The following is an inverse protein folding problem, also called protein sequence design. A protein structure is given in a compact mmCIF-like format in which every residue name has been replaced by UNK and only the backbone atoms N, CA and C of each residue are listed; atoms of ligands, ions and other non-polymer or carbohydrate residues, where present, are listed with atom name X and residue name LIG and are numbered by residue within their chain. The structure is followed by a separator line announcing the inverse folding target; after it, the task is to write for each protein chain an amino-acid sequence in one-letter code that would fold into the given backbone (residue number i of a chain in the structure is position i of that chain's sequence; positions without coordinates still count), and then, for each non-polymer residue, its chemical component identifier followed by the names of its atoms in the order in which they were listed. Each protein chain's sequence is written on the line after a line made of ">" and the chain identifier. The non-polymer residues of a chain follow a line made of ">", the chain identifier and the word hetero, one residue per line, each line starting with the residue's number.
data_IF_578369899090
#
_entry.id   IF_578369899090
#
_cell.length_a   1.000
_cell.length_b   1.000
_cell.length_c   1.000
_cell.angle_alpha   90.00
_cell.angle_beta   90.00
_cell.angle_gamma   90.00
#
_symmetry.space_group_name_H-M   'P 1'
#
loop_
_entity.id
_entity.type
_entity.pdbx_description
1 polymer ?
#
# COMPACT_ATOMS: atom_id res chain seq x y z
N UNK A 1 -12.93 0.34 -26.56
CA UNK A 1 -11.75 1.07 -26.18
C UNK A 1 -11.65 1.57 -27.71
N UNK A 2 -11.01 2.54 -27.84
CA UNK A 2 -10.43 3.45 -29.23
C UNK A 2 -9.39 2.34 -29.27
N UNK A 3 -8.68 1.78 -30.43
CA UNK A 3 -7.38 1.02 -30.76
C UNK A 3 -6.71 2.26 -30.75
N UNK A 4 -5.63 1.66 -30.79
CA UNK A 4 -4.20 2.77 -30.98
C UNK A 4 -3.80 1.92 -32.40
N UNK A 5 -4.19 3.18 -33.54
CA UNK A 5 -3.39 2.65 -34.65
C UNK A 5 -2.39 3.02 -35.13
N UNK A 6 -1.18 2.11 -35.25
CA UNK A 6 0.06 2.42 -36.37
C UNK A 6 -0.03 3.57 -37.45
N UNK A 7 0.87 4.48 -37.40
CA UNK A 7 1.68 4.50 -36.73
C UNK A 7 1.68 5.12 -35.25
N UNK A 8 2.69 4.57 -33.86
CA UNK A 8 2.29 5.32 -32.95
C UNK A 8 3.71 5.20 -31.88
N UNK A 9 3.48 6.14 -31.12
CA UNK A 9 4.55 6.40 -30.17
C UNK A 9 4.03 6.77 -28.53
N UNK A 10 4.03 5.76 -27.52
CA UNK A 10 3.54 5.93 -25.97
C UNK A 10 4.30 5.89 -25.18
N UNK A 11 3.80 6.91 -24.59
CA UNK A 11 4.53 7.32 -22.70
C UNK A 11 3.41 6.39 -22.07
N UNK A 12 4.45 5.73 -21.16
CA UNK A 12 3.08 4.90 -20.06
C UNK A 12 3.62 5.27 -19.01
N UNK A 13 3.24 5.61 -17.96
CA UNK A 13 3.24 5.53 -16.53
C UNK A 13 2.26 5.01 -15.86
N UNK A 14 2.45 4.05 -14.80
CA UNK A 14 1.95 3.18 -13.84
C UNK A 14 2.48 3.21 -12.42
N UNK A 15 1.69 3.64 -11.78
CA UNK A 15 1.98 3.55 -9.86
C UNK A 15 2.12 1.79 -9.31
N UNK A 16 3.67 1.90 -8.62
CA UNK A 16 4.00 0.64 -8.40
C UNK A 16 4.14 0.71 -6.77
N UNK A 17 4.61 -0.23 -5.99
CA UNK A 17 5.02 -0.17 -4.57
C UNK A 17 4.43 0.77 -3.64
N UNK A 18 2.97 0.33 -3.46
CA UNK A 18 2.50 1.52 -2.49
C UNK A 18 2.60 0.66 -1.10
N UNK A 19 2.82 2.07 -0.27
CA UNK A 19 3.30 2.17 0.94
C UNK A 19 1.85 3.11 1.21
N UNK A 20 1.60 3.07 2.85
CA UNK A 20 0.65 3.84 3.40
C UNK A 20 0.89 3.92 4.57
N UNK A 21 0.37 5.17 5.02
CA UNK A 21 0.40 5.67 6.91
C UNK A 21 -0.51 6.59 6.96
N UNK A 22 -0.94 6.96 8.38
CA UNK A 22 -1.93 7.74 8.60
C UNK A 22 -1.05 8.74 9.44
N UNK A 23 -1.78 9.85 9.16
CA UNK A 23 -1.30 11.32 9.32
C UNK A 23 -0.36 11.43 10.75
N UNK A 24 -1.06 11.00 11.93
CA UNK A 24 -0.33 11.11 12.97
C UNK A 24 1.37 10.61 12.77
N UNK A 25 1.35 9.41 12.11
CA UNK A 25 3.23 8.55 11.95
C UNK A 25 3.93 9.65 11.12
N UNK A 26 3.25 10.55 10.65
CA UNK A 26 3.93 11.85 9.72
C UNK A 26 5.17 12.37 11.04
N UNK A 27 4.50 12.71 12.26
CA UNK A 27 5.20 13.51 13.10
C UNK A 27 5.49 12.42 14.49
N UNK A 28 6.83 13.45 15.06
CA UNK A 28 7.47 12.89 16.50
C UNK A 28 8.36 11.30 15.82
N UNK A 29 7.89 10.70 16.99
CA UNK A 29 8.51 9.33 16.84
C UNK A 29 8.60 8.60 16.29
N UNK A 30 8.36 8.35 15.18
CA UNK A 30 7.93 7.46 13.87
C UNK A 30 8.86 8.05 12.57
N UNK A 31 9.02 9.14 12.79
CA UNK A 31 9.93 9.94 11.34
C UNK A 31 11.47 9.03 11.47
N UNK A 32 12.06 8.47 12.41
CA UNK A 32 13.28 8.00 12.01
C UNK A 32 13.45 7.01 11.93
N UNK A 33 12.00 6.44 11.85
CA UNK A 33 11.34 4.91 11.76
C UNK A 33 11.24 4.82 9.89
N UNK A 34 10.19 5.64 9.41
CA UNK A 34 9.83 5.75 7.76
C UNK A 34 11.03 6.48 7.12
N UNK A 35 11.67 7.15 7.67
CA UNK A 35 13.13 7.41 7.03
C UNK A 35 14.01 6.45 6.60
N UNK A 36 14.01 5.13 7.04
CA UNK A 36 14.33 3.68 6.60
C UNK A 36 13.62 2.68 5.63
N UNK A 37 12.05 3.16 5.65
CA UNK A 37 11.36 2.38 4.53
C UNK A 37 11.88 2.79 3.11
N UNK A 38 12.51 1.98 2.13
CA UNK A 38 12.47 2.24 0.59
C UNK A 38 11.23 3.08 0.27
N UNK A 39 10.44 2.35 0.32
CA UNK A 39 9.27 2.34 -0.27
C UNK A 39 8.82 3.94 0.48
N UNK A 40 9.07 4.04 1.58
CA UNK A 40 8.79 5.90 2.02
C UNK A 40 9.65 6.98 1.04
N UNK A 41 11.08 6.15 1.23
CA UNK A 41 11.73 6.75 0.54
C UNK A 41 11.90 7.21 -0.99
N UNK A 42 11.38 6.34 -2.01
CA UNK A 42 11.23 5.89 -2.78
C UNK A 42 9.99 6.79 -3.37
N UNK A 43 8.59 6.96 -2.61
CA UNK A 43 7.51 7.30 -3.37
C UNK A 43 7.71 8.71 -4.01
N UNK A 44 6.91 8.70 -5.14
CA UNK A 44 7.13 10.31 -5.69
C UNK A 44 5.77 10.89 -6.01
N UNK A 45 4.76 9.83 -5.61
CA UNK A 45 3.10 10.28 -5.82
C UNK A 45 2.83 10.03 -4.70
N UNK A 46 1.99 11.10 -4.26
CA UNK A 46 0.74 10.26 -3.03
C UNK A 46 -0.39 10.81 -2.72
N UNK A 47 -1.63 10.18 -2.34
CA UNK A 47 -3.01 10.03 -2.22
C UNK A 47 -3.31 10.91 -0.45
N UNK A 48 -4.13 11.57 -0.65
CA UNK A 48 -4.76 11.71 0.60
C UNK A 48 -6.14 10.83 0.38
N UNK A 49 -6.43 9.80 1.10
CA UNK A 49 -7.69 8.74 1.08
C UNK A 49 -8.59 8.72 2.26
N UNK A 50 -9.37 8.94 2.04
CA UNK A 50 -10.64 8.95 2.95
C UNK A 50 -11.21 7.52 2.74
N UNK A 51 -11.29 6.47 4.18
CA UNK A 51 -11.86 5.45 4.24
C UNK A 51 -12.77 5.36 5.25
N UNK A 52 -13.12 4.65 5.20
CA UNK A 52 -14.33 3.89 6.25
C UNK A 52 -12.97 3.43 7.46
N UNK A 53 -13.64 3.92 8.87
CA UNK A 53 -12.81 2.99 10.27
C UNK A 53 -13.23 1.72 10.18
N UNK A 54 -12.58 0.60 10.28
CA UNK A 54 -12.61 -0.92 10.70
C UNK A 54 -12.52 -0.91 12.24
N UNK A 55 -13.51 -1.17 12.97
CA UNK A 55 -13.02 -1.00 14.60
C UNK A 55 -13.27 -3.29 15.01
N UNK A 56 -12.18 -3.57 15.19
CA UNK A 56 -12.09 -4.95 15.64
C UNK A 56 -12.70 -4.92 16.82
N UNK A 57 -13.60 -5.89 16.95
CA UNK A 57 -14.44 -6.20 18.69
C UNK A 57 -13.55 -7.09 19.29
N UNK A 58 -13.24 -8.31 18.79
CA UNK A 58 -13.10 -9.39 19.36
C UNK A 58 -12.08 -9.99 18.19
N UNK A 59 -10.67 -10.35 18.50
CA UNK A 59 -9.91 -10.83 18.17
C UNK A 59 -9.40 -11.39 19.02
N UNK A 60 -8.98 -12.80 18.50
CA UNK A 60 -8.13 -13.97 19.45
C UNK A 60 -7.52 -14.51 18.45
N UNK A 61 -5.93 -14.97 19.59
CA UNK A 61 -5.82 -16.24 18.45
C UNK A 61 -6.29 -17.50 19.34
N UNK A 62 -5.92 -18.70 18.63
CA UNK A 62 -6.83 -19.99 19.06
C UNK A 62 -5.80 -21.19 18.85
N UNK A 63 -5.83 -22.11 19.67
CA UNK A 63 -4.58 -23.31 19.85
C UNK A 63 -4.48 -23.50 18.59
N UNK A 64 -5.01 -23.82 17.50
CA UNK A 64 -4.30 -24.46 16.48
C UNK A 64 -3.94 -23.32 15.48
N UNK A 65 -3.10 -22.29 16.26
CA UNK A 65 -2.18 -20.82 15.33
C UNK A 65 -3.44 -20.71 14.55
N UNK A 66 -4.64 -20.00 14.49
CA UNK A 66 -5.06 -19.18 14.02
C UNK A 66 -5.67 -17.76 14.76
N UNK A 67 -6.43 -17.01 13.87
CA UNK A 67 -6.76 -15.37 14.41
C UNK A 67 -7.74 -15.66 14.36
N UNK A 68 -8.51 -15.47 14.88
CA UNK A 68 -10.46 -14.99 15.09
C UNK A 68 -10.69 -13.80 15.01
N UNK A 69 -11.33 -13.27 14.43
CA UNK A 69 -12.07 -11.86 14.70
C UNK A 69 -13.45 -11.57 13.85
N UNK A 70 -13.85 -10.39 13.99
CA UNK A 70 -15.29 -9.88 13.85
C UNK A 70 -14.95 -8.37 13.93
N UNK A 71 -15.14 -7.44 12.95
CA UNK A 71 -14.88 -6.30 13.12
C UNK A 71 -16.44 -5.57 12.49
N UNK A 72 -16.14 -3.82 12.70
CA UNK A 72 -17.66 -3.08 12.17
C UNK A 72 -17.14 -2.25 11.49
N UNK A 73 -17.50 -2.65 10.21
CA UNK A 73 -17.36 -1.41 9.04
C UNK A 73 -18.39 -0.48 8.61
N UNK A 74 -18.50 0.91 8.58
CA UNK A 74 -20.06 1.43 7.92
C UNK A 74 -20.93 1.13 8.77
N UNK A 75 -21.29 0.85 9.91
CA UNK A 75 -22.23 0.28 10.48
C UNK A 75 -23.11 -0.67 10.67
N UNK A 76 -21.87 -1.80 9.81
CA UNK A 76 -22.34 -3.50 9.70
C UNK A 76 -21.66 -4.09 10.23
N UNK A 77 -21.83 -5.47 11.14
CA UNK A 77 -20.84 -5.89 11.56
C UNK A 77 -20.42 -7.43 10.66
N UNK A 78 -19.07 -7.46 10.41
CA UNK A 78 -18.64 -8.48 9.46
C UNK A 78 -18.93 -10.14 10.28
N UNK A 79 -19.30 -10.92 9.19
CA UNK A 79 -19.51 -12.79 9.49
C UNK A 79 -17.92 -12.77 10.43
N UNK A 80 -17.65 -13.43 11.28
CA UNK A 80 -16.70 -14.67 11.43
C UNK A 80 -15.81 -14.90 10.98
N UNK A 81 -14.40 -13.95 10.96
CA UNK A 81 -13.12 -14.77 9.58
C UNK A 81 -12.30 -15.46 10.86
N UNK A 82 -11.39 -16.06 10.31
CA UNK A 82 -10.41 -16.73 10.59
C UNK A 82 -9.11 -16.82 9.59
N UNK A 83 -8.30 -16.81 10.37
CA UNK A 83 -6.73 -16.65 9.59
C UNK A 83 -5.66 -17.51 10.17
N UNK A 84 -4.53 -18.41 8.76
CA UNK A 84 -3.71 -18.97 9.69
C UNK A 84 -2.47 -17.90 10.00
N UNK A 85 -1.99 -18.22 11.15
CA UNK A 85 -0.71 -17.78 11.47
C UNK A 85 0.27 -17.44 10.20
N UNK A 86 0.62 -18.79 10.34
CA UNK A 86 1.52 -19.23 9.11
C UNK A 86 1.41 -18.08 7.32
N UNK A 87 0.11 -17.99 6.97
CA UNK A 87 -0.11 -17.21 6.16
C UNK A 87 0.18 -15.85 6.04
N UNK A 88 0.31 -15.10 7.35
CA UNK A 88 0.48 -13.82 7.79
C UNK A 88 1.49 -13.67 8.21
N UNK A 89 2.68 -14.67 8.01
CA UNK A 89 4.20 -14.40 8.55
C UNK A 89 5.17 -14.85 7.25
N UNK A 90 4.08 -15.80 6.33
CA UNK A 90 5.00 -15.84 4.69
C UNK A 90 4.67 -14.32 3.93
N UNK A 91 3.57 -13.94 3.89
CA UNK A 91 3.24 -12.67 3.26
C UNK A 91 4.28 -11.48 3.75
N UNK A 92 4.38 -11.47 5.35
CA UNK A 92 5.18 -10.51 5.74
C UNK A 92 6.55 -10.30 5.41
N UNK A 93 7.12 -11.64 5.06
CA UNK A 93 8.11 -12.08 4.81
C UNK A 93 9.55 -12.15 5.75
N UNK A 94 8.82 -12.21 7.24
CA UNK A 94 9.22 -11.99 8.30
C UNK A 94 10.11 -13.09 8.54
N UNK A 95 10.72 -14.32 7.82
CA UNK A 95 11.13 -15.14 8.11
C UNK A 95 12.28 -15.86 6.86
N UNK A 96 12.23 -15.10 5.88
CA UNK A 96 13.63 -15.00 5.08
C UNK A 96 14.60 -14.06 5.51
N UNK A 97 16.05 -13.93 6.08
CA UNK A 97 16.94 -14.84 5.00
C UNK A 97 17.85 -15.86 5.68
N UNK A 98 17.49 -16.52 6.84
CA UNK A 98 18.03 -17.57 7.70
C UNK A 98 17.13 -19.39 7.92
N UNK A 99 16.35 -19.17 7.55
CA UNK A 99 14.95 -20.45 7.97
C UNK A 99 14.60 -21.07 7.17
N UNK A 100 14.48 -21.03 5.76
CA UNK A 100 14.19 -21.52 4.19
C UNK A 100 13.00 -22.59 4.93
N UNK A 101 11.85 -22.41 5.29
CA UNK A 101 10.72 -23.24 5.59
C UNK A 101 9.77 -22.88 4.57
N UNK A 102 9.24 -23.83 3.99
CA UNK A 102 7.48 -23.94 3.08
C UNK A 102 6.57 -23.85 3.70
N UNK A 103 5.79 -23.44 3.08
CA UNK A 103 4.31 -22.89 4.08
C UNK A 103 3.87 -24.37 4.92
N UNK A 104 3.75 -24.93 4.70
CA UNK A 104 3.50 -26.56 5.18
C UNK A 104 4.36 -26.54 6.52
N UNK A 105 5.99 -26.57 6.42
CA UNK A 105 7.04 -26.53 7.38
C UNK A 105 6.51 -25.36 8.72
N UNK A 106 6.39 -24.22 8.48
CA UNK A 106 5.67 -23.01 9.12
C UNK A 106 4.51 -23.62 10.01
N UNK A 107 3.63 -24.03 8.97
CA UNK A 107 2.01 -24.89 9.95
C UNK A 107 2.39 -26.01 10.54
N UNK A 108 3.39 -26.91 10.48
CA UNK A 108 3.96 -27.83 11.27
C UNK A 108 4.72 -27.58 12.83
N UNK A 109 5.41 -26.41 12.37
CA UNK A 109 6.27 -25.85 13.18
C UNK A 109 5.20 -24.84 14.31
N UNK A 110 4.13 -24.81 14.09
CA UNK A 110 3.84 -23.53 14.77
C UNK A 110 2.95 -24.14 16.18
N UNK A 111 3.58 -23.68 17.39
CA UNK A 111 2.62 -24.02 18.54
C UNK A 111 1.83 -22.90 19.19
N UNK A 112 0.65 -22.53 19.72
CA UNK A 112 0.67 -21.61 20.34
C UNK A 112 0.26 -22.44 22.00
N UNK A 113 0.99 -21.56 22.42
CA UNK A 113 1.30 -20.74 24.07
C UNK A 113 0.55 -19.78 24.75
N UNK A 114 -0.49 -20.40 26.40
CA UNK A 114 -0.59 -19.33 26.70
C UNK A 114 0.07 -18.53 27.74
N UNK A 115 1.44 -18.79 27.44
CA UNK A 115 2.88 -17.97 28.04
C UNK A 115 3.82 -17.99 27.64
N UNK A 116 4.51 -16.67 28.25
CA UNK A 116 6.08 -16.38 27.33
C UNK A 116 6.77 -17.80 28.21
N UNK A 117 6.55 -17.88 29.13
CA UNK A 117 7.66 -18.53 30.20
C UNK A 117 7.93 -20.03 29.27
N UNK A 118 9.62 -19.58 29.30
CA UNK A 118 10.26 -21.15 28.85
C UNK A 118 10.22 -22.03 29.21
N UNK A 119 9.63 -22.22 30.44
CA UNK A 119 9.86 -23.17 31.57
C UNK A 119 8.69 -24.42 30.90
N UNK A 120 7.78 -23.54 29.91
CA UNK A 120 6.04 -24.57 29.74
C UNK A 120 6.55 -24.75 28.39
N UNK A 121 7.40 -24.53 27.76
CA UNK A 121 7.68 -24.87 26.42
C UNK A 121 8.54 -26.43 26.52
N UNK A 122 8.03 -27.10 25.22
CA UNK A 122 9.21 -28.31 24.92
C UNK A 122 10.34 -27.85 24.21
N UNK A 123 11.65 -27.86 25.49
CA UNK A 123 12.78 -27.61 24.57
C UNK A 123 13.56 -28.88 23.72
N UNK A 124 12.65 -29.13 22.05
CA UNK A 124 13.63 -30.59 21.18
C UNK A 124 14.60 -28.93 20.94
N UNK A 125 15.79 -28.99 20.44
CA UNK A 125 16.82 -28.48 20.30
C UNK A 125 16.32 -29.10 18.63
N UNK A 126 16.37 -29.91 17.85
CA UNK A 126 15.97 -30.48 16.39
C UNK A 126 14.81 -30.20 16.08
N UNK A 127 13.78 -29.74 16.44
CA UNK A 127 12.75 -29.38 15.96
C UNK A 127 12.40 -28.01 16.06
N UNK A 128 12.67 -27.25 14.79
CA UNK A 128 12.30 -25.51 14.43
C UNK A 128 11.07 -25.30 14.57
N UNK A 129 10.25 -25.39 15.88
CA UNK A 129 9.39 -25.10 16.81
C UNK A 129 8.92 -23.33 16.67
N UNK A 130 8.21 -22.51 16.33
CA UNK A 130 7.75 -21.11 16.49
C UNK A 130 6.51 -21.34 17.66
N UNK A 131 6.98 -20.73 18.83
CA UNK A 131 5.53 -20.74 19.94
C UNK A 131 5.12 -19.55 19.60
N UNK A 132 3.88 -19.14 19.59
CA UNK A 132 3.18 -18.06 19.23
C UNK A 132 2.08 -18.38 20.69
N UNK A 133 2.06 -16.71 20.89
CA UNK A 133 1.17 -15.83 21.85
C UNK A 133 0.63 -14.77 21.65
N UNK A 134 -0.28 -14.10 22.24
CA UNK A 134 -1.13 -13.09 21.96
C UNK A 134 0.02 -11.58 23.16
N UNK A 135 0.66 -10.72 22.76
CA UNK A 135 1.22 -9.97 23.60
C UNK A 135 0.37 -9.46 24.44
N UNK A 136 0.51 -9.54 25.82
CA UNK A 136 -0.17 -8.67 26.64
C UNK A 136 -0.20 -7.05 27.13
N UNK A 137 0.85 -6.45 26.12
CA UNK A 137 1.32 -4.99 25.79
C UNK A 137 -0.32 -4.22 25.52
N UNK A 138 -0.30 -3.00 25.95
CA UNK A 138 -1.68 -2.37 25.49
C UNK A 138 -1.95 -1.82 23.96
N UNK A 139 -3.10 -2.22 23.60
CA UNK A 139 -3.73 -1.98 22.73
C UNK A 139 -3.51 -0.39 22.18
N UNK A 140 -2.44 0.01 22.21
CA UNK A 140 -2.15 1.79 22.73
C UNK A 140 -2.10 2.55 21.01
N UNK A 141 -2.91 1.82 20.35
CA UNK A 141 -2.98 2.69 18.67
C UNK A 141 -4.31 1.98 17.95
N UNK A 142 -4.93 3.01 17.47
CA UNK A 142 -6.09 3.14 17.09
C UNK A 142 -6.08 2.07 15.53
N UNK A 143 -4.96 1.60 15.17
CA UNK A 143 -5.03 0.70 13.93
C UNK A 143 -3.96 -0.50 14.15
N UNK A 144 -3.76 -0.53 15.38
CA UNK A 144 -2.99 -2.32 15.76
C UNK A 144 -4.71 -3.06 16.01
N UNK A 145 -4.41 -4.64 15.47
CA UNK A 145 -5.59 -5.70 15.83
C UNK A 145 -5.43 -6.16 16.62
N UNK A 146 -3.88 -6.46 17.02
CA UNK A 146 -3.25 -7.87 17.77
C UNK A 146 -2.11 -7.25 17.42
N UNK A 147 -1.22 -7.54 18.64
CA UNK A 147 0.18 -8.29 18.45
C UNK A 147 0.39 -9.46 18.76
N UNK A 148 1.02 -10.00 18.18
CA UNK A 148 1.18 -11.59 18.16
C UNK A 148 2.81 -12.16 18.11
N UNK A 149 3.57 -12.72 19.52
CA UNK A 149 4.85 -12.95 20.29
C UNK A 149 5.00 -14.19 19.62
N UNK A 150 6.08 -14.23 18.50
CA UNK A 150 7.03 -15.50 18.37
C UNK A 150 8.31 -15.56 18.95
N UNK A 151 7.92 -16.87 19.36
CA UNK A 151 9.61 -17.77 20.41
C UNK A 151 9.97 -18.86 19.72
N UNK A 152 10.95 -18.62 19.04
CA UNK A 152 11.54 -19.76 18.64
C UNK A 152 12.15 -20.56 19.62
N UNK A 153 12.14 -21.75 19.24
CA UNK A 153 12.53 -23.26 20.00
C UNK A 153 14.12 -22.99 20.50
N UNK A 154 14.74 -22.67 19.31
CA UNK A 154 16.34 -23.07 19.09
C UNK A 154 16.99 -21.88 19.53
N UNK A 155 17.32 -21.95 20.29
CA UNK A 155 18.08 -20.71 21.35
C UNK A 155 19.34 -20.23 20.83
N UNK A 156 19.61 -19.57 19.11
CA UNK A 156 20.67 -18.80 18.91
C UNK A 156 20.56 -17.73 20.29
N UNK A 157 22.13 -17.22 20.53
CA UNK A 157 21.90 -16.92 21.91
C UNK A 157 22.25 -15.33 22.21
N UNK A 158 21.10 -14.98 21.08
CA UNK A 158 20.78 -13.44 20.75
C UNK A 158 19.28 -12.66 21.06
N UNK A 159 18.39 -13.53 21.16
CA UNK A 159 17.32 -13.21 21.46
C UNK A 159 16.39 -13.99 22.41
N UNK A 160 16.41 -14.23 23.62
CA UNK A 160 15.70 -14.28 24.54
C UNK A 160 13.95 -13.71 24.51
N UNK A 161 14.04 -12.83 23.84
CA UNK A 161 13.30 -12.18 24.55
C UNK A 161 11.72 -11.61 23.54
N UNK A 162 11.93 -12.97 22.24
CA UNK A 162 10.69 -13.37 21.34
C UNK A 162 10.94 -12.27 20.03
N UNK A 163 10.11 -12.36 19.22
CA UNK A 163 10.02 -11.26 18.30
C UNK A 163 8.23 -10.66 18.20
N UNK A 164 8.19 -9.70 18.39
CA UNK A 164 7.06 -9.00 18.79
C UNK A 164 6.76 -7.97 17.11
N UNK A 165 5.33 -8.75 16.20
CA UNK A 165 4.52 -9.01 15.67
C UNK A 165 3.20 -8.06 15.33
N UNK A 166 3.18 -6.71 15.76
CA UNK A 166 2.38 -6.69 15.37
C UNK A 166 1.39 -6.19 14.27
N UNK A 167 0.44 -6.91 14.27
CA UNK A 167 -0.66 -6.88 13.64
C UNK A 167 -1.96 -6.01 13.80
N UNK A 168 -1.61 -5.32 12.17
CA UNK A 168 -2.39 -3.70 11.61
C UNK A 168 -3.98 -4.57 11.48
N UNK A 169 -5.01 -3.63 11.80
CA UNK A 169 -6.09 -3.93 11.15
C UNK A 169 -6.56 -3.65 9.63
N UNK A 170 -6.09 -3.15 8.95
CA UNK A 170 -5.49 -3.25 7.33
C UNK A 170 -5.24 -4.89 7.13
N UNK A 171 -3.93 -5.67 8.07
CA UNK A 171 -3.21 -7.09 6.86
C UNK A 171 -4.66 -7.60 7.30
N UNK A 172 -5.37 -7.76 8.30
CA UNK A 172 -6.24 -8.74 8.56
C UNK A 172 -7.23 -8.54 7.86
N UNK A 173 -7.85 -7.27 7.35
CA UNK A 173 -9.26 -7.40 6.49
C UNK A 173 -8.78 -7.96 4.90
N UNK A 174 -7.70 -7.89 4.39
CA UNK A 174 -7.08 -8.39 3.06
C UNK A 174 -7.78 -10.04 3.04
N UNK A 175 -7.92 -10.63 3.88
CA UNK A 175 -8.02 -12.21 3.82
C UNK A 175 -9.30 -12.27 4.29
N UNK A 176 -10.49 -11.31 4.37
CA UNK A 176 -11.48 -10.81 4.32
C UNK A 176 -12.48 -11.58 3.57
N UNK A 177 -11.86 -11.05 2.18
CA UNK A 177 -12.65 -11.02 0.72
C UNK A 177 -13.81 -9.88 1.20
N UNK A 178 -14.00 -9.13 2.16
CA UNK A 178 -14.98 -8.06 2.06
C UNK A 178 -14.66 -7.05 2.14
N UNK A 179 -12.82 -7.00 1.17
CA UNK A 179 -11.88 -5.74 0.84
C UNK A 179 -12.22 -4.91 -0.17
N UNK A 180 -13.62 -4.76 -0.81
CA UNK A 180 -13.85 -3.34 -1.43
C UNK A 180 -14.34 -2.05 -1.06
N UNK A 181 -13.42 -2.17 0.22
CA UNK A 181 -13.46 -0.88 1.05
C UNK A 181 -13.17 0.15 0.10
N UNK A 182 -13.88 1.03 -0.12
CA UNK A 182 -14.01 2.20 -1.42
C UNK A 182 -13.37 3.38 -0.22
N UNK A 183 -11.73 3.64 -1.31
CA UNK A 183 -11.24 4.22 -0.62
C UNK A 183 -10.90 5.29 -1.73
N UNK A 184 -11.82 6.36 -1.25
CA UNK A 184 -12.20 7.97 -1.99
C UNK A 184 -10.44 8.29 -1.86
N UNK A 185 -9.95 8.93 -2.85
CA UNK A 185 -9.32 9.86 -3.52
C UNK A 185 -9.73 10.87 -3.22
N UNK A 186 -9.05 12.01 -2.18
CA UNK A 186 -9.59 13.46 -2.16
C UNK A 186 -8.00 14.18 -2.61
N UNK A 187 -6.93 13.66 -2.79
CA UNK A 187 -6.09 14.68 -3.36
C UNK A 187 -4.91 13.59 -3.84
N UNK A 188 -4.25 14.37 -4.55
CA UNK A 188 -3.03 13.51 -5.42
C UNK A 188 -2.15 14.55 -5.89
N UNK A 189 -0.81 14.14 -4.98
CA UNK A 189 0.43 15.35 -5.48
C UNK A 189 1.55 14.57 -5.46
N UNK A 190 2.68 15.55 -5.91
CA UNK A 190 3.54 14.85 -6.05
C UNK A 190 4.92 15.28 -4.63
N UNK A 191 5.53 14.44 -4.04
CA UNK A 191 6.82 14.68 -3.36
C UNK A 191 8.53 14.11 -3.82
N UNK A 192 8.78 15.40 -3.85
CA UNK A 192 10.43 14.88 -3.75
C UNK A 192 11.04 14.49 -2.92
N UNK A 193 10.53 15.19 -1.42
CA UNK A 193 11.01 14.47 -0.31
C UNK A 193 9.60 14.92 0.67
N UNK A 194 9.44 13.45 1.46
CA UNK A 194 7.94 13.81 1.86
C UNK A 194 7.61 14.37 3.39
N UNK A 195 9.02 14.56 4.08
CA UNK A 195 9.47 15.67 5.26
C UNK A 195 9.09 17.07 4.18
N UNK A 196 9.51 17.27 3.58
CA UNK A 196 9.45 19.00 3.19
C UNK A 196 8.30 19.31 2.38
N UNK A 197 7.58 18.12 2.01
CA UNK A 197 5.96 18.45 1.45
C UNK A 197 5.08 18.14 2.67
N UNK A 198 5.01 17.57 3.71
CA UNK A 198 4.35 17.43 4.25
C UNK A 198 4.35 18.22 5.50
N UNK A 199 5.48 19.22 6.25
CA UNK A 199 5.36 20.83 6.40
C UNK A 199 4.68 21.42 6.16
N UNK A 200 3.55 21.96 6.18
CA UNK A 200 2.84 22.86 5.54
C UNK A 200 1.78 22.38 4.68
N UNK A 201 0.70 21.25 5.09
CA UNK A 201 -0.22 20.69 4.31
C UNK A 201 -1.80 20.66 4.81
N UNK A 202 -2.04 22.09 3.93
CA UNK A 202 -2.92 22.60 4.04
C UNK A 202 -4.15 21.34 3.73
N UNK A 203 -4.07 20.68 2.41
CA UNK A 203 -4.82 19.45 2.60
C UNK A 203 -5.12 18.50 2.97
N UNK A 204 -3.88 17.93 4.11
CA UNK A 204 -3.89 17.53 4.59
C UNK A 204 -4.61 17.86 5.81
N UNK A 205 -4.57 18.85 6.59
CA UNK A 205 -5.43 19.22 7.60
C UNK A 205 -6.67 19.38 7.52
N UNK A 206 -7.19 20.17 6.16
CA UNK A 206 -8.46 20.36 5.29
C UNK A 206 -9.17 18.67 5.48
N UNK A 207 -8.62 17.64 4.60
CA UNK A 207 -9.05 16.20 4.74
C UNK A 207 -9.59 15.87 6.00
N UNK A 208 -8.90 16.78 6.88
CA UNK A 208 -8.63 15.44 8.62
C UNK A 208 -9.80 16.43 8.90
N UNK A 209 -10.18 17.60 9.22
CA UNK A 209 -11.10 18.58 9.64
C UNK A 209 -12.48 18.30 9.18
N UNK A 210 -12.57 17.57 7.64
CA UNK A 210 -14.08 17.12 6.74
C UNK A 210 -14.27 15.88 7.24
N UNK A 211 -13.29 15.08 8.10
CA UNK A 211 -13.34 13.74 8.35
C UNK A 211 -14.55 13.43 9.18
N UNK A 212 -15.05 12.48 9.23
CA UNK A 212 -16.27 12.10 10.19
C UNK A 212 -15.53 11.15 10.77
N UNK A 213 -16.36 10.76 12.30
CA UNK A 213 -15.68 9.87 12.97
C UNK A 213 -16.23 8.29 12.64
N UNK A 214 -16.74 8.21 11.68
CA UNK A 214 -16.65 7.08 11.09
C UNK A 214 -16.14 6.99 10.19
N UNK A 215 -14.86 7.74 9.39
CA UNK A 215 -14.15 7.64 8.72
C UNK A 215 -12.64 8.04 9.37
N UNK A 216 -11.41 7.87 8.22
CA UNK A 216 -9.85 7.97 8.96
C UNK A 216 -9.49 8.27 7.65
N UNK A 217 -8.32 9.06 7.81
CA UNK A 217 -7.40 9.52 6.34
C UNK A 217 -5.75 8.81 6.46
N UNK A 218 -6.04 8.54 5.41
CA UNK A 218 -4.55 7.66 5.06
C UNK A 218 -4.14 8.14 4.29
N UNK A 219 -2.62 8.14 3.98
CA UNK A 219 -1.80 8.45 3.54
C UNK A 219 -1.08 7.53 2.21
N UNK A 220 -1.38 7.29 1.08
CA UNK A 220 -0.06 6.45 0.46
C UNK A 220 0.54 7.02 -0.57
N UNK A 221 1.38 6.23 -0.44
CA UNK A 221 2.77 6.60 -1.49
C UNK A 221 2.84 5.44 -2.18
N UNK A 222 3.14 6.02 -3.74
CA UNK A 222 3.33 5.58 -5.26
C UNK A 222 4.91 5.59 -5.36
N UNK A 223 5.87 4.30 -5.97
CA UNK A 223 6.78 4.98 -6.72
C UNK A 223 6.26 5.09 -8.40
N UNK A 224 6.06 5.94 -9.35
CA UNK A 224 6.09 5.42 -10.41
C UNK A 224 6.92 5.26 -11.37
N UNK A 225 6.58 4.21 -11.89
CA UNK A 225 7.12 3.64 -13.39
C UNK A 225 7.06 4.23 -14.76
N UNK A 226 7.85 3.78 -15.61
CA UNK A 226 7.54 4.55 -16.78
C UNK A 226 8.05 3.33 -18.06
N UNK A 227 7.40 3.54 -18.94
CA UNK A 227 7.45 2.59 -20.08
C UNK A 227 6.87 3.25 -21.50
N UNK A 228 8.17 3.09 -22.35
CA UNK A 228 7.82 3.97 -23.72
C UNK A 228 7.96 2.66 -24.48
N UNK A 229 7.31 2.57 -25.70
CA UNK A 229 7.25 2.55 -26.78
C UNK A 229 6.86 2.66 -28.31
N UNK A 230 7.32 2.46 -29.11
CA UNK A 230 7.14 2.98 -30.49
C UNK A 230 6.95 1.94 -31.60
N UNK A 231 5.95 1.92 -32.63
CA UNK A 231 5.76 1.19 -33.61
C UNK A 231 5.71 2.23 -35.08
N UNK A 232 6.53 1.83 -35.93
CA UNK A 232 6.59 2.87 -36.98
C UNK A 232 6.66 1.53 -38.46
N UNK A 233 5.58 1.24 -39.22
CA UNK A 233 5.62 0.08 -40.01
C UNK A 233 5.57 -0.95 -39.27
N UNK A 234 6.73 -1.90 -39.41
CA UNK A 234 6.89 -2.95 -38.78
C UNK A 234 7.60 -3.13 -37.99
N UNK A 235 8.64 -2.22 -37.14
CA UNK A 235 9.59 -2.14 -36.02
C UNK A 235 8.75 -1.70 -35.03
N UNK A 236 9.02 -2.38 -34.07
CA UNK A 236 8.81 -1.94 -32.49
C UNK A 236 9.90 -1.27 -31.97
N UNK A 237 10.49 -0.15 -31.24
CA UNK A 237 11.07 0.33 -30.59
C UNK A 237 10.74 0.22 -29.20
N UNK A 238 11.46 -0.74 -28.24
CA UNK A 238 11.30 -0.84 -27.20
C UNK A 238 12.12 0.51 -26.04
N UNK A 239 11.99 1.00 -25.27
CA UNK A 239 12.05 2.70 -24.87
C UNK A 239 12.99 3.19 -26.16
N UNK A 240 12.31 4.29 -26.68
CA UNK A 240 12.45 4.61 -27.39
C UNK A 240 13.62 6.18 -26.64
N UNK A 241 15.14 6.74 -27.31
CA UNK A 241 15.46 7.49 -26.34
C UNK A 241 15.35 8.59 -26.03
N UNK A 242 15.04 9.10 -27.02
CA UNK A 242 14.22 11.05 -26.28
C UNK A 242 13.30 10.95 -25.07
N UNK A 243 12.57 9.51 -24.97
CA UNK A 243 11.58 9.35 -23.73
C UNK A 243 12.56 8.86 -22.93
N UNK A 244 13.45 8.28 -22.65
CA UNK A 244 14.28 7.96 -21.54
C UNK A 244 15.12 8.85 -21.12
N UNK A 245 15.34 9.90 -21.97
CA UNK A 245 16.50 11.27 -21.45
C UNK A 245 15.25 12.04 -20.93
N UNK A 246 13.88 11.96 -20.70
CA UNK A 246 13.34 12.69 -20.16
C UNK A 246 13.46 12.93 -18.42
N UNK A 247 14.11 13.92 -17.70
CA UNK A 247 13.62 14.46 -16.15
C UNK A 247 12.77 13.39 -15.92
N UNK A 248 13.34 13.05 -14.55
CA UNK A 248 12.79 12.62 -13.68
C UNK A 248 11.40 13.14 -13.29
N UNK A 249 11.95 14.37 -12.87
CA UNK A 249 10.70 15.46 -12.39
C UNK A 249 9.63 15.57 -13.09
N UNK A 250 10.00 15.41 -14.84
CA UNK A 250 9.17 16.25 -15.83
C UNK A 250 7.98 14.52 -15.59
N UNK A 251 8.78 13.41 -15.84
CA UNK A 251 7.85 12.59 -15.35
C UNK A 251 7.29 11.95 -14.44
N UNK A 252 7.46 12.34 -13.70
CA UNK A 252 6.46 12.49 -12.00
C UNK A 252 5.64 13.64 -12.11
N UNK A 253 5.65 14.80 -13.03
CA UNK A 253 4.91 15.85 -12.94
C UNK A 253 3.60 15.47 -13.82
N UNK A 254 4.10 14.52 -15.29
CA UNK A 254 3.58 13.82 -16.05
C UNK A 254 2.20 13.30 -15.33
N UNK A 255 2.93 11.86 -14.69
CA UNK A 255 2.30 11.66 -14.16
C UNK A 255 1.35 11.79 -13.09
N UNK A 256 1.43 12.95 -12.49
CA UNK A 256 0.66 14.14 -11.32
C UNK A 256 -0.56 14.00 -12.63
N UNK A 257 -0.07 15.38 -12.85
CA UNK A 257 -1.46 15.83 -13.65
C UNK A 257 -2.44 15.05 -14.24
N UNK A 258 -2.00 13.48 -14.82
CA UNK A 258 -2.97 12.35 -15.98
C UNK A 258 -3.43 11.71 -14.90
N UNK A 259 -3.19 11.74 -13.66
CA UNK A 259 -3.86 10.99 -11.90
C UNK A 259 -5.24 12.41 -11.90
N UNK A 260 -4.59 12.97 -11.58
CA UNK A 260 -5.44 14.46 -11.42
C UNK A 260 -6.89 14.54 -12.19
N UNK A 261 -6.45 14.68 -13.19
CA UNK A 261 -7.61 14.90 -14.68
C UNK A 261 -8.30 13.45 -14.76
N UNK A 262 -7.77 12.16 -14.80
CA UNK A 262 -8.37 11.32 -14.95
C UNK A 262 -9.36 10.88 -13.31
N UNK A 263 -8.70 10.78 -12.26
CA UNK A 263 -9.53 10.62 -10.73
C UNK A 263 -10.39 11.81 -10.15
N UNK A 264 -9.94 13.75 -10.72
CA UNK A 264 -10.79 14.25 -10.42
C UNK A 264 -11.12 14.50 -9.00
N UNK A 265 -9.93 13.98 -7.89
CA UNK A 265 -10.29 14.60 -6.63
C UNK A 265 -10.76 15.92 -5.78
N UNK A 266 -11.76 16.04 -5.03
CA UNK A 266 -12.11 17.05 -4.41
C UNK A 266 -11.26 18.04 -4.16
N UNK A 267 -10.17 17.94 -3.79
CA UNK A 267 -9.44 18.68 -3.02
C UNK A 267 -8.15 19.64 -4.20
N UNK A 268 -7.66 18.42 -5.26
CA UNK A 268 -6.96 18.98 -6.46
C UNK A 268 -7.60 20.85 -7.25
N UNK A 269 -7.28 21.81 -7.35
CA UNK A 269 -7.96 22.70 -8.03
C UNK A 269 -7.81 22.89 -9.28
N UNK A 270 -6.09 22.68 -9.73
CA UNK A 270 -5.42 22.36 -10.88
C UNK A 270 -5.04 21.10 -11.28
N UNK A 271 -5.36 21.17 -12.84
CA UNK A 271 -5.75 19.99 -13.89
C UNK A 271 -6.46 19.01 -14.50
N UNK A 272 -7.82 19.27 -12.66
CA UNK A 272 -8.84 18.45 -12.72
C UNK A 272 -9.59 18.31 -13.81
N UNK A 273 -10.17 19.97 -13.91
CA UNK A 273 -11.07 20.31 -15.81
C UNK A 273 -10.24 20.52 -16.50
N UNK A 274 -8.94 20.65 -16.61
CA UNK A 274 -8.35 21.22 -17.69
C UNK A 274 -8.26 20.09 -18.83
N UNK A 275 -7.75 20.69 -20.42
CA UNK A 275 -7.24 20.27 -21.39
C UNK A 275 -6.08 20.03 -21.06
N UNK A 276 -5.56 18.75 -20.47
CA UNK A 276 -4.21 18.30 -20.11
C UNK A 276 -3.28 17.89 -21.34
N UNK A 277 -3.88 17.83 -22.85
CA UNK A 277 -3.00 18.07 -23.51
C UNK A 277 -2.45 19.10 -24.36
N UNK A 278 -3.38 19.93 -23.92
CA UNK A 278 -3.23 21.20 -24.64
C UNK A 278 -1.94 22.25 -23.46
N UNK A 279 -1.67 21.26 -21.93
CA UNK A 279 -1.09 21.96 -20.85
C UNK A 279 0.33 21.75 -21.37
N UNK A 280 1.52 22.70 -20.95
CA UNK A 280 2.64 22.59 -20.85
C UNK A 280 3.28 21.17 -20.85
N UNK A 281 2.77 20.59 -20.04
CA UNK A 281 3.38 19.02 -19.04
C UNK A 281 2.85 18.13 -20.02
N UNK A 282 1.99 17.70 -21.13
CA UNK A 282 2.25 16.71 -21.72
C UNK A 282 2.92 17.51 -23.50
N UNK A 283 3.12 18.56 -23.72
CA UNK A 283 3.85 18.91 -24.38
C UNK A 283 5.23 18.63 -24.71
N UNK A 284 5.77 18.23 -23.58
CA UNK A 284 6.91 17.86 -23.33
C UNK A 284 7.24 16.41 -23.80
N UNK A 285 6.36 15.58 -24.20
CA UNK A 285 6.35 14.31 -24.62
C UNK A 285 5.73 14.23 -26.14
N UNK A 286 4.78 15.54 -26.36
CA UNK A 286 4.10 15.68 -27.71
C UNK A 286 5.26 15.95 -28.71
N UNK A 287 6.15 16.75 -28.06
CA UNK A 287 7.03 17.75 -28.90
C UNK A 287 8.24 16.38 -29.17
N UNK A 288 8.46 15.70 -28.24
CA UNK A 288 8.80 14.39 -28.86
C UNK A 288 8.29 13.10 -30.01
N UNK A 289 7.32 13.49 -30.74
CA UNK A 289 6.81 12.62 -31.19
C UNK A 289 5.88 11.60 -30.74
N UNK A 290 5.64 11.82 -29.49
CA UNK A 290 4.47 10.84 -28.71
C UNK A 290 3.13 11.30 -28.92
N UNK A 291 2.50 10.22 -29.47
CA UNK A 291 1.15 10.20 -29.85
C UNK A 291 0.54 10.27 -29.13
N UNK A 292 0.47 8.99 -27.74
CA UNK A 292 0.13 8.53 -26.51
C UNK A 292 -0.02 8.57 -25.69
N UNK A 293 -0.64 9.50 -24.46
CA UNK A 293 0.33 8.95 -23.29
C UNK A 293 -0.65 7.92 -22.62
N UNK A 294 -0.07 7.09 -21.85
CA UNK A 294 -1.39 5.91 -21.20
C UNK A 294 -0.73 6.34 -19.73
N UNK A 295 -1.97 6.74 -18.55
CA UNK A 295 -1.94 6.46 -17.65
C UNK A 295 -2.50 4.99 -16.69
N UNK A 296 -2.19 4.20 -16.25
CA UNK A 296 -2.26 2.94 -15.71
C UNK A 296 -2.13 3.01 -13.97
N UNK A 297 -3.06 2.87 -12.99
CA UNK A 297 -3.17 2.66 -11.60
C UNK A 297 -3.35 0.81 -11.97
N UNK A 298 -2.30 0.47 -11.31
CA UNK A 298 -2.56 -0.93 -10.98
C UNK A 298 -2.19 -1.49 -9.20
N UNK A 299 -2.77 -1.38 -8.20
CA UNK A 299 -3.07 -1.72 -7.37
C UNK A 299 -2.21 -2.81 -6.92
N UNK A 300 -0.75 -3.51 -6.37
CA UNK A 300 -0.48 -4.53 -6.07
C UNK A 300 -1.41 -5.42 -5.08
N UNK A 301 -1.88 -4.62 -4.38
CA UNK A 301 -2.55 -5.19 -3.03
C UNK A 301 -3.99 -5.19 -3.66
N UNK A 302 -4.83 -6.07 -3.47
CA UNK A 302 -6.57 -6.16 -3.46
C UNK A 302 -6.99 -5.48 -2.73
N UNK A 303 -6.40 -4.49 -1.56
CA UNK A 303 -6.98 -3.71 -0.51
C UNK A 303 -7.62 -2.34 -1.12
N UNK A 304 -7.03 -2.38 -1.92
CA UNK A 304 -6.99 -0.62 -3.17
C UNK A 304 -8.05 -0.51 -4.04
N UNK A 305 -9.22 -0.78 -4.06
CA UNK A 305 -10.41 -0.19 -4.30
C UNK A 305 -10.58 1.38 -4.28
N UNK A 306 -9.47 2.52 -5.46
CA UNK A 306 -9.56 3.64 -5.19
C UNK A 306 -10.60 4.08 -5.92
N UNK A 307 -11.06 5.59 -6.06
CA UNK A 307 -12.41 6.21 -6.69
C UNK A 307 -12.35 7.40 -6.11
N UNK A 308 -13.56 7.94 -7.12
CA UNK A 308 -14.07 9.32 -6.60
C UNK A 308 -15.46 9.32 -6.76
N UNK A 309 -15.95 10.71 -6.75
CA UNK A 309 -17.40 10.96 -6.70
C UNK A 309 -17.78 11.10 -8.55
N UNK A 310 -16.36 11.39 -9.05
CA UNK A 310 -16.32 10.99 -10.30
C UNK A 310 -15.94 9.63 -11.09
N UNK A 311 -15.45 9.27 -10.42
CA UNK A 311 -14.54 7.50 -10.83
C UNK A 311 -15.16 6.51 -10.25
N UNK A 312 -15.69 5.49 -11.06
CA UNK A 312 -15.43 4.52 -9.83
C UNK A 312 -15.08 3.48 -9.17
N UNK A 313 -15.12 3.30 -7.95
CA UNK A 313 -14.07 2.72 -6.93
C UNK A 313 -13.43 0.70 -7.82
N UNK A 314 -12.31 0.80 -8.20
CA UNK A 314 -11.99 -0.48 -8.56
C UNK A 314 -10.42 -0.27 -8.27
N UNK A 315 -9.54 -1.85 -8.52
CA UNK A 315 -8.29 -1.97 -8.26
C UNK A 315 -7.41 -2.23 -9.26
N UNK A 316 -7.74 -1.73 -10.35
CA UNK A 316 -6.90 -1.33 -11.83
C UNK A 316 -8.10 0.15 -12.62
N UNK A 317 -7.10 1.01 -12.88
CA UNK A 317 -7.44 2.35 -13.56
C UNK A 317 -6.67 2.21 -14.79
N UNK A 318 -7.24 2.37 -15.96
CA UNK A 318 -6.14 2.77 -17.08
C UNK A 318 -7.26 4.05 -17.99
N UNK A 319 -6.48 5.17 -18.08
CA UNK A 319 -6.19 6.19 -19.17
C UNK A 319 -5.85 6.03 -20.04
N UNK A 320 -6.25 6.41 -21.38
CA UNK A 320 -5.31 6.62 -22.98
C UNK A 320 -5.69 8.24 -22.75
N UNK A 321 -4.92 8.89 -23.14
CA UNK A 321 -4.60 10.12 -23.53
C UNK A 321 -4.03 10.31 -24.88
N UNK A 322 -4.46 11.00 -26.18
CA UNK A 322 -4.18 11.20 -27.50
C UNK A 322 -4.16 12.53 -27.26
N UNK A 323 -2.75 12.62 -27.98
CA UNK A 323 -1.63 13.68 -27.71
C UNK A 323 -1.73 14.71 -29.33
#
# INVERSE_FOLDING_TARGET
>A
MKNIEPPFKIFKSHLADAFFITPEKLYREFKVHLEKIDKFQNGRIYFIVKKPKSRFKKVKINKDCSISFKYESQGFFSKSHRILISEILLRLKILDEGLLLSTSEIKNNLIYVESTNPALRKSDPELKIIYVTQSTERMDRKNRALTIKLLPSSLSNHHQEGIELPLFAHQLLRDTGDSNVKCEILYIGKANELKKRMKGHGHLQQAQAECSDAEEIHLYFFTPKYESMSLHGCYIDLQPRDLLELADEDKVLICEVGLINYFKPSLNKNHKDSDIVKSGTLKKISDRGCTHFIMNCMFDEDDYFFGTDSVEYKGCHKKIYTL
#
